data_IF_838672686031
#
_entry.id   IF_838672686031
#
_cell.length_a   1.000
_cell.length_b   1.000
_cell.length_c   1.000
_cell.angle_alpha   90.00
_cell.angle_beta   90.00
_cell.angle_gamma   90.00
#
_symmetry.space_group_name_H-M   'P 1'
#
loop_
_entity.id
_entity.type
_entity.pdbx_description
1 polymer ?
#
# COMPACT_ATOMS: atom_id res chain seq x y z
N UNK A 1 -9.68 11.87 49.66
CA UNK A 1 -10.14 10.72 48.87
C UNK A 1 -10.93 11.13 47.79
N UNK A 2 -11.55 12.32 47.28
CA UNK A 2 -12.82 12.56 46.62
C UNK A 2 -11.66 12.39 44.83
N UNK A 3 -10.48 13.40 45.00
CA UNK A 3 -9.46 13.32 43.78
C UNK A 3 -9.32 12.11 43.09
N UNK A 4 -9.05 10.67 43.85
CA UNK A 4 -8.76 9.75 43.30
C UNK A 4 -9.87 9.33 42.84
N UNK A 5 -11.17 9.43 43.25
CA UNK A 5 -12.30 8.78 42.89
C UNK A 5 -12.66 9.43 41.45
N UNK A 6 -12.61 10.55 41.35
CA UNK A 6 -12.61 11.45 39.66
C UNK A 6 -11.54 11.00 38.50
N UNK A 7 -10.51 10.81 38.68
CA UNK A 7 -9.01 10.39 37.94
C UNK A 7 -9.52 8.94 37.89
N UNK A 8 -10.04 7.93 38.64
CA UNK A 8 -10.35 6.63 38.31
C UNK A 8 -11.74 6.79 37.40
N UNK A 9 -12.72 7.30 37.41
CA UNK A 9 -14.05 7.63 36.52
C UNK A 9 -13.41 7.93 35.36
N UNK A 10 -12.71 9.27 35.17
CA UNK A 10 -11.97 9.55 33.90
C UNK A 10 -11.14 8.76 33.13
N UNK A 11 -10.43 7.28 33.72
CA UNK A 11 -9.71 6.68 33.35
C UNK A 11 -10.45 5.65 32.66
N UNK A 12 -11.97 5.10 33.46
CA UNK A 12 -12.65 4.12 32.93
C UNK A 12 -13.77 4.59 31.73
N UNK A 13 -13.72 6.07 31.86
CA UNK A 13 -14.47 6.48 30.77
C UNK A 13 -13.65 6.42 29.69
N UNK A 14 -12.16 7.08 29.31
CA UNK A 14 -11.71 7.00 28.55
C UNK A 14 -11.10 5.61 28.12
N UNK A 15 -11.05 4.49 29.15
CA UNK A 15 -10.61 3.26 28.62
C UNK A 15 -11.81 2.72 27.50
N UNK A 16 -12.74 2.80 27.95
CA UNK A 16 -14.57 2.76 27.21
C UNK A 16 -14.16 3.34 26.18
N UNK A 17 -14.03 4.53 25.82
CA UNK A 17 -13.93 5.51 24.75
C UNK A 17 -13.01 5.65 23.98
N UNK A 18 -11.14 4.75 24.02
CA UNK A 18 -10.89 3.78 23.31
C UNK A 18 -11.26 2.17 22.98
N UNK A 19 -11.94 1.87 23.67
CA UNK A 19 -11.92 0.20 23.33
C UNK A 19 -13.78 0.46 22.24
N UNK A 20 -14.35 1.23 22.51
CA UNK A 20 -15.48 1.30 21.66
C UNK A 20 -15.23 1.32 20.24
N UNK A 21 -14.05 2.27 19.72
CA UNK A 21 -14.27 1.70 18.35
C UNK A 21 -13.32 1.13 17.82
N UNK A 22 -12.85 0.01 18.47
CA UNK A 22 -12.40 -1.35 18.34
C UNK A 22 -13.55 -2.33 18.33
N UNK A 23 -14.38 -2.07 18.94
CA UNK A 23 -15.71 -3.39 18.79
C UNK A 23 -16.23 -3.20 17.99
N UNK A 24 -16.35 -1.43 16.55
CA UNK A 24 -17.05 -1.67 15.42
C UNK A 24 -15.43 -2.06 14.71
N UNK A 25 -14.67 -2.35 14.55
CA UNK A 25 -13.88 -2.88 13.55
C UNK A 25 -14.27 -4.04 12.66
N UNK A 26 -15.12 -3.83 11.62
CA UNK A 26 -15.09 -4.94 10.71
C UNK A 26 -13.56 -5.21 10.32
N UNK A 27 -13.59 -6.97 10.53
CA UNK A 27 -12.67 -8.05 10.29
C UNK A 27 -12.12 -7.82 9.01
N UNK A 28 -12.09 -7.18 8.00
CA UNK A 28 -11.61 -7.13 6.57
C UNK A 28 -10.37 -6.72 6.02
N UNK A 29 -9.05 -6.79 7.56
CA UNK A 29 -8.19 -6.14 6.93
C UNK A 29 -6.96 -7.27 6.49
N UNK A 30 -6.08 -6.60 5.26
CA UNK A 30 -5.65 -7.95 4.35
C UNK A 30 -4.17 -6.58 3.94
N UNK A 31 -2.94 -7.89 4.51
CA UNK A 31 -1.62 -6.76 3.91
C UNK A 31 -1.14 -8.17 2.89
N UNK A 32 -0.30 -6.90 1.56
CA UNK A 32 0.09 -7.66 0.76
C UNK A 32 1.34 -7.96 0.65
N UNK A 33 2.49 -8.50 0.80
CA UNK A 33 3.50 -8.26 0.63
C UNK A 33 4.56 -8.98 -0.61
N UNK A 34 3.29 -9.28 -1.40
CA UNK A 34 3.61 -9.70 -2.28
C UNK A 34 1.68 -10.57 -2.73
N UNK A 35 1.88 -10.44 -3.84
CA UNK A 35 0.68 -11.18 -4.65
C UNK A 35 0.15 -12.48 -4.88
N UNK A 36 -0.45 -13.08 -5.09
CA UNK A 36 -0.84 -14.23 -5.57
C UNK A 36 -1.70 -14.37 -6.15
N UNK A 37 -2.36 -14.93 -7.55
CA UNK A 37 -3.53 -15.27 -7.99
C UNK A 37 -4.47 -15.58 -7.40
N UNK A 38 -4.31 -16.12 -6.68
CA UNK A 38 -5.78 -16.91 -5.83
C UNK A 38 -6.49 -15.80 -5.03
N UNK A 39 -5.72 -14.67 -4.84
CA UNK A 39 -6.40 -13.99 -3.82
C UNK A 39 -7.09 -13.05 -4.22
N UNK A 40 -6.62 -12.58 -6.14
CA UNK A 40 -7.46 -11.72 -6.82
C UNK A 40 -8.16 -11.78 -8.02
N UNK A 41 -8.98 -11.05 -8.45
CA UNK A 41 -9.40 -11.25 -9.95
C UNK A 41 -8.65 -10.60 -10.72
N UNK A 42 -8.06 -11.24 -11.95
CA UNK A 42 -7.38 -10.21 -11.96
C UNK A 42 -7.97 -10.09 -14.02
N UNK A 43 -7.83 -9.02 -14.38
CA UNK A 43 -9.03 -8.89 -15.69
C UNK A 43 -7.88 -7.59 -16.68
N UNK A 44 -8.44 -7.88 -17.91
CA UNK A 44 -7.37 -7.61 -19.40
C UNK A 44 -5.74 -8.09 -19.01
N UNK A 45 -4.72 -7.20 -19.13
CA UNK A 45 -3.76 -8.04 -19.28
C UNK A 45 -2.69 -7.93 -17.26
N UNK A 46 -3.81 -8.12 -16.56
CA UNK A 46 -3.10 -7.78 -14.91
C UNK A 46 -2.71 -8.83 -15.28
N UNK A 47 -1.42 -9.22 -14.62
CA UNK A 47 -0.58 -10.55 -14.46
C UNK A 47 0.44 -10.33 -13.38
N UNK A 48 0.24 -11.71 -12.45
CA UNK A 48 1.29 -11.50 -11.17
C UNK A 48 2.61 -12.74 -11.40
N UNK A 49 3.66 -11.97 -10.99
CA UNK A 49 4.73 -12.10 -11.30
C UNK A 49 5.13 -13.41 -10.03
N UNK A 50 5.90 -14.63 -10.29
CA UNK A 50 6.52 -15.20 -9.66
C UNK A 50 7.06 -14.63 -8.36
N UNK A 51 7.65 -13.43 -8.28
CA UNK A 51 8.33 -12.92 -7.23
C UNK A 51 7.16 -12.36 -6.44
N UNK A 52 6.02 -12.61 -6.60
CA UNK A 52 4.61 -11.39 -6.36
C UNK A 52 4.16 -10.32 -6.64
N UNK A 53 5.28 -9.64 -7.50
CA UNK A 53 4.97 -8.12 -8.16
C UNK A 53 3.38 -8.09 -9.10
N UNK A 54 2.33 -7.62 -8.44
CA UNK A 54 1.24 -7.31 -9.36
C UNK A 54 1.67 -6.28 -10.42
N UNK A 55 1.57 -7.09 -11.70
CA UNK A 55 1.62 -6.09 -13.25
C UNK A 55 0.14 -5.66 -13.97
N UNK A 56 0.44 -4.58 -13.77
CA UNK A 56 -1.33 -4.39 -14.43
C UNK A 56 -1.07 -3.97 -15.66
N UNK A 57 -0.06 -3.07 -16.72
CA UNK A 57 -0.18 -3.14 -17.85
C UNK A 57 1.53 -3.88 -18.21
N UNK A 58 1.88 -4.05 -19.27
CA UNK A 58 3.11 -4.11 -19.78
C UNK A 58 3.67 -3.85 -20.74
N UNK A 59 2.73 -2.88 -21.92
CA UNK A 59 3.13 -2.08 -22.97
C UNK A 59 1.99 -1.57 -23.90
N UNK A 60 2.19 -0.37 -24.48
CA UNK A 60 1.49 0.11 -25.20
C UNK A 60 -0.54 0.42 -24.60
N UNK A 61 -1.13 0.73 -25.03
CA UNK A 61 -2.88 0.82 -24.70
C UNK A 61 -3.51 -0.08 -24.25
N UNK A 62 -2.79 -0.65 -22.85
CA UNK A 62 -3.52 -1.54 -22.83
C UNK A 62 -4.42 -1.16 -21.39
N UNK A 63 -5.20 -2.24 -20.76
CA UNK A 63 -6.16 -2.49 -19.65
C UNK A 63 -5.62 -3.72 -18.61
N UNK A 64 -5.16 -3.27 -17.45
CA UNK A 64 -5.37 -4.77 -16.34
C UNK A 64 -5.78 -3.77 -15.48
N UNK A 65 -6.50 -4.45 -14.57
CA UNK A 65 -7.37 -4.53 -13.46
C UNK A 65 -7.03 -6.07 -12.53
N UNK A 66 -7.22 -5.50 -11.15
CA UNK A 66 -6.86 -6.04 -10.21
C UNK A 66 -7.82 -6.40 -8.99
N UNK A 67 -8.88 -6.85 -8.34
CA UNK A 67 -9.48 -6.72 -7.35
C UNK A 67 -9.54 -7.72 -6.35
N UNK A 68 -9.67 -7.22 -5.89
CA UNK A 68 -9.81 -8.19 -4.11
C UNK A 68 -10.84 -9.25 -4.38
N UNK A 69 -10.34 -10.45 -4.37
CA UNK A 69 -11.01 -11.68 -4.71
C UNK A 69 -12.57 -11.64 -3.52
N UNK A 70 -12.83 -11.47 -2.90
CA UNK A 70 -14.06 -11.04 -1.86
C UNK A 70 -14.65 -9.91 -1.76
N UNK A 71 -15.91 -9.84 -2.08
CA UNK A 71 -16.55 -8.70 -2.20
C UNK A 71 -16.21 -7.89 -0.41
N UNK A 72 -16.02 -6.57 -0.33
CA UNK A 72 -16.23 -6.12 1.11
C UNK A 72 -17.48 -5.46 0.85
N UNK A 73 -18.21 -5.67 2.64
CA UNK A 73 -19.41 -5.17 2.85
C UNK A 73 -19.76 -3.81 2.96
N UNK A 74 -20.18 -2.82 2.46
CA UNK A 74 -20.13 -1.53 2.94
C UNK A 74 -21.30 -1.06 3.49
N UNK A 75 -22.12 -1.96 3.15
CA UNK A 75 -23.67 -1.48 3.98
C UNK A 75 -23.82 -2.89 5.21
N UNK A 76 -24.41 -2.55 6.33
CA UNK A 76 -24.69 -2.75 7.57
C UNK A 76 -25.82 -2.73 7.71
N UNK A 77 -27.18 -2.89 6.53
CA UNK A 77 -28.54 -2.16 6.95
C UNK A 77 -29.33 -3.06 7.61
N UNK A 78 -28.90 -4.14 8.44
CA UNK A 78 -29.93 -4.66 9.33
C UNK A 78 -30.12 -4.05 11.01
N UNK A 79 -29.70 -2.66 11.04
CA UNK A 79 -30.40 -1.76 12.27
C UNK A 79 -31.27 -0.56 12.61
N UNK A 80 -31.51 -0.14 11.51
CA UNK A 80 -32.12 1.37 10.42
C UNK A 80 -30.90 2.65 10.86
N UNK A 81 -29.59 2.25 11.51
CA UNK A 81 -28.76 2.89 11.71
C UNK A 81 -27.82 2.70 10.39
N UNK A 82 -27.80 4.13 9.68
CA UNK A 82 -27.01 4.36 8.62
C UNK A 82 -25.53 4.41 9.31
N UNK A 83 -24.83 3.27 9.50
CA UNK A 83 -23.10 3.13 10.12
C UNK A 83 -22.70 3.32 8.57
N UNK A 84 -21.39 4.72 8.89
CA UNK A 84 -20.58 4.71 8.09
C UNK A 84 -19.50 4.40 8.44
N UNK A 85 -19.32 3.38 7.29
CA UNK A 85 -17.70 2.63 7.21
C UNK A 85 -16.73 3.64 6.94
N UNK A 86 -15.31 3.24 7.92
CA UNK A 86 -14.19 3.78 7.56
C UNK A 86 -12.97 2.58 6.85
N UNK A 87 -12.72 3.22 5.71
CA UNK A 87 -11.57 2.04 5.51
C UNK A 87 -10.19 3.02 5.04
N UNK A 88 -9.07 2.35 5.30
CA UNK A 88 -7.86 2.77 5.04
C UNK A 88 -7.20 1.94 4.17
N UNK A 89 -6.35 1.98 2.91
CA UNK A 89 -5.38 1.10 2.10
C UNK A 89 -4.05 2.32 2.30
N UNK A 90 -3.03 1.12 1.85
CA UNK A 90 -1.45 1.85 1.11
C UNK A 90 -1.35 0.76 0.67
N UNK A 91 -0.71 0.89 -0.51
CA UNK A 91 0.30 0.46 -1.61
C UNK A 91 1.45 0.86 -2.19
N UNK A 92 2.52 0.43 -2.32
CA UNK A 92 3.40 0.53 -3.43
C UNK A 92 3.28 0.47 -4.75
N UNK A 93 3.39 1.33 -5.51
CA UNK A 93 3.60 1.45 -6.91
C UNK A 93 4.86 1.74 -7.80
N UNK A 94 5.14 1.30 -8.81
CA UNK A 94 5.70 1.83 -10.11
C UNK A 94 5.24 2.22 -11.16
N UNK A 95 5.40 3.55 -12.08
CA UNK A 95 5.04 3.72 -13.44
C UNK A 95 6.17 3.78 -14.02
N UNK A 96 6.41 2.61 -14.87
CA UNK A 96 7.78 2.36 -15.59
C UNK A 96 7.23 3.19 -16.85
N UNK A 97 7.85 4.15 -17.43
CA UNK A 97 7.55 4.33 -18.71
C UNK A 97 8.77 3.24 -19.99
N UNK A 98 8.19 3.41 -20.89
CA UNK A 98 8.64 2.37 -22.14
C UNK A 98 9.95 3.82 -22.48
N UNK A 99 9.57 4.92 -22.88
CA UNK A 99 10.54 5.62 -23.02
C UNK A 99 10.48 6.96 -22.29
N UNK A 100 11.54 7.99 -21.92
CA UNK A 100 11.46 9.12 -21.27
C UNK A 100 10.34 9.95 -21.28
N UNK A 101 10.05 10.04 -22.73
CA UNK A 101 9.02 11.13 -23.14
C UNK A 101 6.98 10.38 -23.11
N UNK A 102 7.27 9.33 -22.55
CA UNK A 102 5.91 8.34 -23.33
C UNK A 102 5.95 7.75 -21.88
N UNK A 103 5.53 7.94 -20.92
CA UNK A 103 4.46 7.45 -20.03
C UNK A 103 3.10 6.95 -20.06
N UNK A 104 2.82 6.46 -19.11
CA UNK A 104 1.16 5.87 -19.24
C UNK A 104 0.32 6.83 -18.58
N UNK A 105 -1.30 6.64 -18.97
CA UNK A 105 -1.63 7.53 -18.71
C UNK A 105 -2.52 7.24 -16.78
N UNK A 106 -1.96 6.54 -16.30
CA UNK A 106 -1.96 6.51 -14.95
C UNK A 106 -2.61 5.41 -14.22
N UNK A 107 -2.98 5.01 -13.14
CA UNK A 107 -3.51 4.17 -12.25
C UNK A 107 -4.58 4.38 -10.98
N UNK A 108 -5.32 4.18 -10.89
CA UNK A 108 -6.41 3.74 -9.82
C UNK A 108 -6.59 3.09 -9.03
N UNK A 109 -7.11 3.60 -7.89
CA UNK A 109 -7.52 2.77 -6.75
C UNK A 109 -9.09 2.46 -6.79
N UNK A 110 -9.76 1.14 -7.28
CA UNK A 110 -11.15 1.39 -7.07
C UNK A 110 -12.18 0.98 -6.19
N UNK A 111 -13.31 1.58 -6.26
CA UNK A 111 -14.20 0.37 -5.31
C UNK A 111 -15.68 0.63 -6.22
N UNK A 112 -15.77 -0.68 -6.48
CA UNK A 112 -17.25 -0.99 -7.52
C UNK A 112 -18.24 -2.08 -6.90
N UNK A 113 -19.07 -2.11 -7.06
CA UNK A 113 -19.89 -3.48 -6.66
C UNK A 113 -19.65 -4.49 -7.87
N UNK A 114 -18.94 -4.38 -8.66
CA UNK A 114 -18.42 -5.58 -9.81
C UNK A 114 -16.93 -5.37 -10.39
N UNK A 115 -16.25 -6.75 -9.90
CA UNK A 115 -14.99 -7.02 -10.74
C UNK A 115 -14.84 -6.84 -11.89
N UNK A 116 -16.18 -7.31 -12.68
CA UNK A 116 -16.17 -7.63 -13.89
C UNK A 116 -16.44 -5.88 -14.74
N UNK A 117 -15.50 -5.32 -15.44
CA UNK A 117 -15.95 -4.42 -16.07
C UNK A 117 -15.73 -4.93 -17.57
N UNK A 118 -17.40 -4.75 -18.09
CA UNK A 118 -17.19 -4.19 -19.82
C UNK A 118 -17.24 -3.59 -20.82
N UNK A 119 -16.36 -3.81 -21.73
CA UNK A 119 -16.14 -2.46 -22.58
C UNK A 119 -15.39 -1.39 -22.28
N UNK A 120 -14.43 -1.74 -21.02
CA UNK A 120 -13.84 -0.44 -20.29
C UNK A 120 -12.24 -0.24 -21.68
N UNK A 121 -12.40 1.15 -21.90
CA UNK A 121 -11.43 1.69 -22.86
C UNK A 121 -10.45 2.22 -22.19
N UNK A 122 -9.05 1.81 -22.45
CA UNK A 122 -7.48 2.58 -22.43
C UNK A 122 -7.82 3.77 -22.34
N UNK A 123 -6.12 3.89 -22.24
CA UNK A 123 -6.06 5.79 -22.34
C UNK A 123 -6.61 6.46 -21.62
N UNK A 124 -7.12 7.99 -21.77
CA UNK A 124 -7.27 8.42 -20.58
C UNK A 124 -8.42 8.23 -19.51
N UNK A 125 -9.17 6.54 -19.99
CA UNK A 125 -10.20 6.26 -19.41
C UNK A 125 -9.63 5.51 -18.21
N UNK A 126 -8.74 5.99 -17.90
CA UNK A 126 -8.16 4.57 -16.79
C UNK A 126 -8.35 2.74 -17.04
N UNK A 127 -9.16 2.72 -17.89
CA UNK A 127 -9.65 0.74 -17.94
C UNK A 127 -10.91 0.94 -16.69
N UNK A 128 -11.71 2.09 -16.19
CA UNK A 128 -12.43 1.95 -15.44
C UNK A 128 -13.77 2.46 -16.63
N UNK A 129 -13.57 3.55 -17.26
CA UNK A 129 -15.11 3.66 -17.81
C UNK A 129 -15.21 3.69 -19.36
N UNK A 130 -15.99 4.33 -19.95
CA UNK A 130 -15.93 4.62 -21.72
C UNK A 130 -17.05 5.63 -21.68
N UNK A 131 -16.89 6.10 -23.31
CA UNK A 131 -17.67 7.09 -23.55
C UNK A 131 -19.39 6.79 -23.50
N UNK A 132 -19.23 5.76 -22.96
CA UNK A 132 -21.18 5.25 -23.24
C UNK A 132 -22.12 5.32 -21.77
N UNK A 133 -20.92 5.21 -20.45
CA UNK A 133 -21.36 4.96 -19.21
C UNK A 133 -20.54 5.88 -18.40
N UNK A 134 -19.51 6.65 -18.44
CA UNK A 134 -18.81 7.71 -18.30
C UNK A 134 -19.76 8.89 -17.69
N UNK A 135 -20.25 9.27 -16.35
CA UNK A 135 -21.06 10.03 -15.66
C UNK A 135 -22.41 9.16 -15.28
N UNK A 136 -22.55 8.35 -15.51
CA UNK A 136 -23.73 7.05 -15.42
C UNK A 136 -23.94 6.98 -13.52
N UNK A 137 -25.04 7.35 -13.06
CA UNK A 137 -25.11 6.75 -11.51
C UNK A 137 -25.10 5.90 -11.19
N UNK A 138 -25.69 4.67 -12.72
CA UNK A 138 -25.50 3.43 -11.75
C UNK A 138 -24.06 2.57 -12.03
N UNK A 139 -23.24 3.47 -11.91
CA UNK A 139 -21.95 3.06 -11.88
C UNK A 139 -21.33 2.31 -10.41
N UNK A 140 -21.98 2.99 -9.80
CA UNK A 140 -21.88 2.91 -8.25
C UNK A 140 -19.94 2.61 -8.22
N UNK A 141 -19.34 3.78 -8.87
CA UNK A 141 -18.08 3.85 -8.97
C UNK A 141 -17.46 4.84 -8.08
N UNK A 142 -16.58 4.37 -7.43
CA UNK A 142 -15.50 5.85 -6.52
C UNK A 142 -14.13 5.33 -7.37
N UNK A 143 -13.40 5.86 -7.29
CA UNK A 143 -12.09 6.01 -7.56
C UNK A 143 -11.11 6.56 -7.60
N UNK A 144 -9.55 6.76 -6.77
CA UNK A 144 -8.78 7.48 -6.56
C UNK A 144 -7.65 7.67 -7.66
N UNK A 145 -7.92 8.38 -8.59
CA UNK A 145 -6.48 8.55 -9.74
C UNK A 145 -5.67 9.20 -9.45
N UNK A 146 -4.34 8.19 -9.83
CA UNK A 146 -2.84 9.15 -9.79
C UNK A 146 -2.83 9.13 -11.73
N UNK A 147 -2.95 10.28 -11.71
CA UNK A 147 -2.94 10.57 -13.61
C UNK A 147 -2.17 11.37 -14.02
N UNK A 148 -1.66 10.79 -15.03
CA UNK A 148 -0.34 11.58 -15.64
C UNK A 148 -0.04 11.83 -16.77
N UNK A 149 -1.51 12.25 -17.32
CA UNK A 149 -1.97 12.93 -18.75
C UNK A 149 -2.45 13.62 -18.32
N UNK A 150 -3.08 15.06 -19.48
CA UNK A 150 -3.97 16.00 -19.45
C UNK A 150 -5.42 15.91 -20.16
N UNK A 151 -6.27 15.20 -19.65
CA UNK A 151 -7.48 15.00 -20.66
C UNK A 151 -8.09 16.42 -20.44
N UNK A 152 -8.38 16.76 -21.47
CA UNK A 152 -9.18 18.37 -21.73
C UNK A 152 -10.54 17.98 -21.45
N UNK A 153 -10.91 16.89 -21.87
CA UNK A 153 -12.51 16.10 -22.09
C UNK A 153 -13.16 15.88 -20.67
N UNK A 154 -11.92 15.84 -19.60
CA UNK A 154 -11.95 15.09 -18.46
C UNK A 154 -12.12 16.53 -17.61
N UNK A 155 -11.50 17.87 -18.03
CA UNK A 155 -11.02 18.92 -17.25
C UNK A 155 -10.19 18.52 -16.06
N UNK A 156 -9.28 17.83 -16.30
CA UNK A 156 -8.01 17.66 -16.01
C UNK A 156 -7.19 19.03 -15.33
N UNK A 157 -6.97 19.07 -14.16
CA UNK A 157 -6.09 20.49 -13.73
C UNK A 157 -4.99 20.58 -14.37
N UNK A 158 -4.17 19.34 -14.75
CA UNK A 158 -2.15 19.14 -15.46
C UNK A 158 -2.05 17.87 -15.54
N UNK A 159 -1.46 17.35 -15.73
CA UNK A 159 -0.91 16.61 -16.39
C UNK A 159 -0.49 15.68 -15.05
N UNK A 160 0.22 16.06 -13.79
CA UNK A 160 0.75 15.39 -12.65
C UNK A 160 -0.28 15.56 -11.61
N UNK A 161 -1.60 14.71 -11.32
CA UNK A 161 -2.42 14.73 -10.75
C UNK A 161 -3.39 13.58 -9.91
N UNK A 162 -4.00 14.30 -8.63
CA UNK A 162 -4.50 13.11 -7.93
C UNK A 162 -5.71 13.36 -8.11
N UNK A 163 -6.92 12.81 -8.09
CA UNK A 163 -8.17 13.06 -8.74
C UNK A 163 -9.14 11.66 -7.85
N UNK A 164 -10.48 12.68 -7.25
CA UNK A 164 -11.28 11.96 -6.57
C UNK A 164 -12.39 11.44 -7.86
N UNK A 165 -12.87 10.51 -8.61
CA UNK A 165 -13.52 9.99 -9.03
C UNK A 165 -15.12 9.18 -8.70
N UNK A 166 -16.16 9.91 -8.91
CA UNK A 166 -17.21 9.44 -8.45
C UNK A 166 -18.16 9.58 -9.73
N UNK A 167 -18.44 8.04 -10.21
CA UNK A 167 -19.08 7.73 -11.14
C UNK A 167 -18.42 8.09 -12.57
N UNK A 168 -17.69 9.12 -12.77
CA UNK A 168 -17.27 9.87 -13.96
C UNK A 168 -15.39 9.78 -13.89
N UNK A 169 -14.97 10.49 -14.65
CA UNK A 169 -13.69 10.45 -15.00
C UNK A 169 -12.98 12.08 -14.64
N UNK A 170 -14.01 12.73 -14.96
CA UNK A 170 -14.54 14.10 -14.30
C UNK A 170 -14.37 13.88 -12.78
N UNK A 171 -12.97 14.46 -12.21
CA UNK A 171 -12.80 14.35 -10.92
C UNK A 171 -13.75 15.30 -10.03
N UNK A 172 -14.64 14.94 -9.35
CA UNK A 172 -15.40 16.01 -7.93
C UNK A 172 -14.30 16.90 -7.63
N UNK A 173 -12.94 16.15 -7.13
CA UNK A 173 -12.09 17.09 -6.13
C UNK A 173 -10.39 16.64 -7.46
N UNK A 174 -9.58 17.85 -6.78
CA UNK A 174 -8.47 17.42 -7.93
C UNK A 174 -7.48 18.47 -7.35
N UNK A 175 -6.25 17.62 -6.88
CA UNK A 175 -4.97 18.27 -6.40
C UNK A 175 -3.67 17.90 -7.64
N UNK A 176 -2.85 18.93 -7.90
CA UNK A 176 -1.55 18.53 -8.82
C UNK A 176 -0.53 17.37 -7.49
N UNK A 177 -0.38 16.20 -7.97
CA UNK A 177 0.23 15.26 -7.49
C UNK A 177 1.42 16.28 -6.11
N UNK A 178 1.36 15.84 -4.65
CA UNK A 178 2.24 16.30 -3.97
C UNK A 178 2.67 15.66 -2.46
N UNK A 179 3.38 15.81 -2.25
CA UNK A 179 3.84 15.03 -0.84
C UNK A 179 3.98 16.24 0.53
N UNK A 180 3.42 15.74 1.75
CA UNK A 180 3.68 16.89 2.80
C UNK A 180 5.33 16.16 3.10
N UNK A 181 6.08 17.38 3.57
CA UNK A 181 7.51 17.37 4.09
C UNK A 181 7.07 17.73 5.34
N UNK A 182 7.66 17.06 6.71
CA UNK A 182 7.80 17.67 7.73
C UNK A 182 8.65 18.32 8.19
N UNK A 183 9.71 18.25 7.60
CA UNK A 183 10.78 18.71 7.49
C UNK A 183 10.89 20.39 7.02
N UNK A 184 10.01 20.52 5.60
CA UNK A 184 9.84 22.31 5.47
C UNK A 184 8.25 22.59 5.49
N UNK A 185 7.53 21.76 6.46
CA UNK A 185 6.26 22.04 6.87
C UNK A 185 5.61 22.41 6.33
N UNK A 186 5.21 22.41 4.38
CA UNK A 186 4.78 22.36 2.96
C UNK A 186 4.60 21.16 2.54
N UNK A 187 4.18 21.26 1.47
CA UNK A 187 3.52 20.31 -0.01
C UNK A 187 4.75 20.74 -0.93
N UNK A 188 5.46 19.85 -1.03
CA UNK A 188 6.47 19.75 -1.92
C UNK A 188 5.73 18.91 -3.48
N UNK A 189 6.23 19.41 -4.78
CA UNK A 189 5.90 18.99 -6.00
C UNK A 189 6.24 17.52 -6.25
N UNK A 190 5.53 16.49 -6.42
CA UNK A 190 5.63 15.21 -7.18
C UNK A 190 5.55 15.02 -8.61
N UNK A 191 6.51 14.99 -9.20
CA UNK A 191 6.36 14.28 -10.38
C UNK A 191 5.97 12.87 -10.40
N UNK A 192 4.60 11.99 -10.78
CA UNK A 192 4.46 11.14 -10.61
C UNK A 192 5.38 10.01 -11.39
N UNK A 193 6.16 10.55 -12.67
CA UNK A 193 6.38 9.88 -13.79
C UNK A 193 8.27 10.10 -13.71
N UNK A 194 8.19 10.79 -12.43
CA UNK A 194 9.85 11.17 -12.20
C UNK A 194 10.31 10.16 -11.06
N UNK A 195 9.62 10.08 -9.98
CA UNK A 195 9.85 9.18 -9.26
C UNK A 195 10.00 7.82 -9.32
N UNK A 196 10.16 6.93 -10.53
CA UNK A 196 10.34 5.96 -11.04
C UNK A 196 11.54 6.17 -11.86
N UNK A 197 12.20 7.49 -12.61
CA UNK A 197 13.60 7.97 -12.99
C UNK A 197 14.70 8.08 -12.11
N UNK A 198 14.17 8.19 -10.80
CA UNK A 198 15.25 8.82 -9.66
C UNK A 198 15.45 7.36 -9.08
N UNK A 199 14.36 6.47 -8.88
CA UNK A 199 13.96 5.26 -7.94
C UNK A 199 13.86 5.89 -6.55
N UNK A 200 14.06 7.06 -6.41
CA UNK A 200 13.90 7.85 -5.14
C UNK A 200 12.94 8.17 -4.56
N UNK A 201 12.26 6.77 -3.69
CA UNK A 201 12.42 7.19 -2.49
C UNK A 201 13.52 7.91 -1.59
N UNK A 202 12.71 9.04 -0.96
CA UNK A 202 13.71 9.97 0.19
C UNK A 202 14.84 9.01 0.40
N UNK A 203 15.50 10.15 1.18
CA UNK A 203 17.15 9.48 2.01
C UNK A 203 16.95 8.43 2.88
N UNK A 204 15.22 8.42 3.78
CA UNK A 204 14.76 7.86 4.66
C UNK A 204 13.98 6.17 3.83
N UNK A 205 13.82 6.74 2.83
CA UNK A 205 13.01 5.30 2.02
C UNK A 205 14.05 5.01 1.75
N UNK A 206 15.14 4.86 0.84
CA UNK A 206 16.70 4.35 0.51
C UNK A 206 17.17 3.87 1.32
N UNK A 207 17.25 4.30 2.95
CA UNK A 207 18.06 3.94 3.96
C UNK A 207 17.58 3.11 4.84
N UNK A 208 16.44 3.24 4.69
CA UNK A 208 15.38 2.17 4.88
C UNK A 208 15.45 0.66 4.55
N UNK A 209 15.00 0.95 3.12
CA UNK A 209 15.68 -0.19 2.31
C UNK A 209 16.64 -1.07 2.39
N UNK A 210 17.83 0.00 2.26
CA UNK A 210 19.02 -0.19 2.20
C UNK A 210 19.31 -1.04 3.53
N UNK A 211 18.92 -0.41 5.04
CA UNK A 211 18.98 -1.02 6.23
C UNK A 211 18.22 -2.27 6.25
N UNK A 212 17.13 -2.22 5.86
CA UNK A 212 16.37 -3.61 6.03
C UNK A 212 17.04 -4.79 5.54
N UNK A 213 17.35 -4.45 3.59
CA UNK A 213 18.39 -5.56 3.10
C UNK A 213 19.78 -5.86 3.79
N UNK A 214 20.47 -4.82 4.66
CA UNK A 214 21.29 -5.22 5.71
C UNK A 214 20.86 -6.24 6.61
N UNK A 215 19.71 -6.01 7.11
CA UNK A 215 19.57 -7.06 8.02
C UNK A 215 19.34 -8.28 7.63
N UNK A 216 18.74 -8.59 6.84
CA UNK A 216 18.31 -9.32 5.94
C UNK A 216 19.37 -10.22 5.68
N UNK A 217 20.44 -9.81 5.16
CA UNK A 217 21.75 -10.42 4.84
C UNK A 217 22.37 -11.01 6.22
N UNK A 218 22.27 -10.05 7.24
CA UNK A 218 22.95 -10.20 8.46
C UNK A 218 22.04 -11.54 9.30
N UNK A 219 20.80 -11.51 9.33
CA UNK A 219 19.86 -12.15 10.07
C UNK A 219 19.49 -13.70 8.94
N UNK A 220 20.06 -13.83 8.61
CA UNK A 220 19.35 -14.85 7.29
C UNK A 220 17.85 -14.94 7.02
N UNK A 221 17.11 -14.14 7.19
CA UNK A 221 15.73 -14.10 7.02
C UNK A 221 15.11 -13.30 6.11
N UNK A 222 14.32 -13.37 5.24
CA UNK A 222 13.27 -12.39 4.59
C UNK A 222 12.90 -11.27 5.20
N UNK A 223 12.83 -9.83 4.53
CA UNK A 223 12.42 -8.63 5.39
C UNK A 223 10.98 -8.65 5.71
N UNK A 224 10.20 -9.72 5.11
CA UNK A 224 9.03 -10.46 5.76
C UNK A 224 8.71 -11.49 5.83
N UNK A 225 8.47 -12.26 7.00
CA UNK A 225 8.62 -13.85 7.13
C UNK A 225 6.93 -13.73 7.57
N UNK A 226 6.51 -14.30 6.49
CA UNK A 226 5.08 -15.01 6.25
C UNK A 226 4.43 -15.74 7.29
N UNK A 227 5.50 -16.85 8.53
CA UNK A 227 5.53 -17.54 9.29
C UNK A 227 6.17 -17.27 10.68
N UNK A 228 6.00 -16.15 11.12
CA UNK A 228 6.87 -16.21 12.87
C UNK A 228 5.37 -15.79 13.66
N UNK A 229 5.95 -15.40 14.63
CA UNK A 229 5.39 -14.71 15.53
C UNK A 229 5.40 -13.49 15.08
N UNK A 230 3.70 -12.65 15.79
CA UNK A 230 3.59 -11.36 15.45
C UNK A 230 4.47 -10.10 15.37
N UNK A 231 5.82 -10.63 16.45
CA UNK A 231 6.58 -9.63 16.65
C UNK A 231 7.65 -9.87 15.97
N UNK A 232 7.79 -10.94 15.17
CA UNK A 232 8.73 -11.45 14.33
C UNK A 232 8.72 -11.41 12.85
N UNK A 233 7.37 -10.99 12.18
CA UNK A 233 6.80 -11.16 10.79
C UNK A 233 7.73 -9.77 10.27
N UNK A 234 7.92 -8.62 10.60
CA UNK A 234 8.51 -7.79 10.11
C UNK A 234 10.45 -8.13 10.32
N UNK A 235 11.35 -7.79 9.69
CA UNK A 235 12.15 -8.26 10.22
C UNK A 235 12.89 -6.91 11.34
N UNK A 236 12.83 -5.78 10.69
CA UNK A 236 13.24 -4.88 11.74
C UNK A 236 12.74 -4.61 13.11
N UNK A 237 11.61 -5.15 13.23
CA UNK A 237 10.97 -4.91 14.27
C UNK A 237 11.18 -6.35 15.32
N UNK A 238 12.02 -7.44 14.93
CA UNK A 238 12.38 -8.53 15.14
C UNK A 238 13.64 -8.48 16.25
N UNK A 239 14.35 -7.87 15.16
CA UNK A 239 16.10 -6.84 15.85
C UNK A 239 16.01 -6.17 16.50
N UNK A 240 14.99 -5.39 16.43
CA UNK A 240 14.87 -4.56 17.28
C UNK A 240 14.66 -4.70 18.75
N UNK A 241 13.40 -5.90 18.62
CA UNK A 241 13.35 -6.41 19.95
C UNK A 241 14.52 -7.30 20.65
N UNK A 242 15.47 -8.05 20.11
CA UNK A 242 16.67 -8.22 19.95
C UNK A 242 17.35 -7.06 20.98
N UNK A 243 17.60 -6.23 20.33
CA UNK A 243 18.19 -5.05 21.04
C UNK A 243 17.62 -4.46 22.02
N UNK A 244 16.59 -4.25 22.18
CA UNK A 244 15.91 -3.62 23.70
C UNK A 244 15.92 -4.65 24.80
N UNK A 245 16.36 -5.91 24.71
CA UNK A 245 16.12 -7.08 25.22
C UNK A 245 17.86 -7.42 25.71
N UNK A 246 18.78 -6.77 25.37
CA UNK A 246 20.35 -7.05 25.56
C UNK A 246 20.74 -8.06 24.73
N UNK A 247 19.98 -8.73 24.01
CA UNK A 247 20.25 -10.13 22.92
C UNK A 247 19.93 -9.63 21.84
N UNK A 248 21.13 -8.92 21.31
CA UNK A 248 21.26 -8.64 19.65
C UNK A 248 21.85 -9.00 18.98
N UNK A 249 22.66 -10.28 19.39
CA UNK A 249 23.56 -11.50 18.90
C UNK A 249 22.64 -12.62 18.83
N UNK A 250 21.30 -12.76 19.27
CA UNK A 250 20.30 -14.12 18.98
C UNK A 250 19.37 -13.54 17.31
N UNK A 251 19.74 -12.54 16.85
CA UNK A 251 19.13 -11.70 15.91
C UNK A 251 20.14 -12.02 14.28
N UNK A 252 21.18 -12.99 15.03
CA UNK A 252 22.13 -13.36 13.77
C UNK A 252 21.84 -14.82 13.10
N UNK A 253 22.18 -14.60 11.77
CA UNK A 253 21.94 -15.99 11.16
C UNK A 253 22.77 -16.92 11.68
N UNK A 254 21.90 -17.96 12.04
CA UNK A 254 22.78 -19.17 12.83
C UNK A 254 24.08 -19.99 12.24
N UNK A 255 23.51 -19.86 10.66
CA UNK A 255 24.62 -20.37 9.85
C UNK A 255 26.25 -19.00 10.10
N UNK A 256 26.13 -17.78 10.72
CA UNK A 256 26.90 -17.30 11.05
C UNK A 256 27.65 -17.82 12.38
N UNK A 257 27.15 -18.73 13.29
CA UNK A 257 27.55 -18.98 14.30
C UNK A 257 28.32 -20.67 14.42
N UNK A 258 28.99 -20.52 13.88
CA UNK A 258 29.95 -22.13 13.76
C UNK A 258 30.74 -22.65 13.16
N UNK A 259 31.66 -21.54 12.21
CA UNK A 259 32.95 -22.60 11.76
C UNK A 259 34.16 -21.66 12.67
N UNK A 260 33.97 -21.99 14.05
CA UNK A 260 35.01 -21.87 15.15
C UNK A 260 36.01 -23.57 14.04
N UNK A 261 36.91 -22.65 13.11
CA UNK A 261 37.80 -23.80 12.72
C UNK A 261 38.96 -24.14 14.29
N UNK A 262 38.60 -25.04 15.35
CA UNK A 262 39.11 -25.81 16.09
C UNK A 262 40.11 -27.07 15.71
N UNK A 263 41.23 -26.64 15.41
CA UNK A 263 42.33 -27.47 14.78
C UNK A 263 43.77 -26.89 14.96
N UNK A 264 43.92 -26.56 16.48
CA UNK A 264 45.45 -27.18 16.73
C UNK A 264 46.38 -25.98 16.18
N UNK A 265 46.72 -25.22 17.08
CA UNK A 265 48.36 -25.06 17.28
C UNK A 265 48.44 -25.94 18.34
N UNK A 266 49.28 -26.93 17.40
CA UNK A 266 50.10 -28.14 19.11
C UNK A 266 51.71 -26.92 18.45
N UNK A 267 51.70 -26.07 20.24
CA UNK A 267 53.47 -25.94 20.43
C UNK A 267 53.54 -27.38 21.59
N UNK A 268 54.20 -28.35 20.95
CA UNK A 268 55.24 -28.57 22.08
C UNK A 268 56.31 -28.58 22.17
N UNK A 269 57.19 -28.65 23.36
CA UNK A 269 58.86 -28.47 23.60
C UNK A 269 59.00 -26.98 23.56
#
# INVERSE_FOLDING_TARGET
>A
MAAGLTSLHFLITLYFMLKIPLLFAQDNQFIYNGFNPKNLHLNGTAQIHPSGVLQLTNNSQQVGQAFYELPLKFNTSSSGVTQALSFSTNFVFAIVPETPSKGGHGIAFAISPSWKFTNVVASNYLGLLNASNNGLSTNHLLAIELDTIMGQEFQDKDNNHVGINVNSLKSIESATATYFSDQEGKNISMELLKLTKTGRATTYTDVFAFGAFMLEVACGRKPIEIRGLPEEVILVDWVFGCWRKGAILDASDPKLEGKEISGQLDEEI
#
